data_IF_270540451798
#
_entry.id   IF_270540451798
#
_cell.length_a   1.000
_cell.length_b   1.000
_cell.length_c   1.000
_cell.angle_alpha   90.00
_cell.angle_beta   90.00
_cell.angle_gamma   90.00
#
_symmetry.space_group_name_H-M   'P 1'
#
loop_
_entity.id
_entity.type
_entity.pdbx_description
1 polymer ?
#
# COMPACT_ATOMS: atom_id res chain seq x y z
N UNK A 1 -11.82 32.97 -3.19
CA UNK A 1 -10.79 33.45 -2.94
C UNK A 1 -9.87 32.50 -3.00
N UNK A 2 -9.36 32.68 -4.64
CA UNK A 2 -8.24 31.63 -4.99
C UNK A 2 -6.67 31.51 -4.38
N UNK A 3 -6.31 30.68 -3.31
CA UNK A 3 -4.95 30.50 -3.31
C UNK A 3 -3.91 30.93 -4.15
N UNK A 4 -3.45 31.30 -4.08
CA UNK A 4 -2.07 31.50 -5.34
C UNK A 4 -1.50 30.45 -5.13
N UNK A 5 -1.54 29.61 -5.86
CA UNK A 5 -0.02 29.02 -6.06
C UNK A 5 1.00 29.32 -6.26
N UNK A 6 1.75 29.45 -5.31
CA UNK A 6 3.37 29.82 -4.42
C UNK A 6 4.12 28.98 -5.65
N UNK A 7 4.08 27.90 -6.24
CA UNK A 7 4.75 27.09 -6.75
C UNK A 7 3.99 26.04 -7.74
N UNK A 8 5.17 25.67 -9.23
CA UNK A 8 4.68 25.50 -9.90
C UNK A 8 3.83 23.99 -10.15
N UNK A 9 3.27 24.03 -11.18
CA UNK A 9 2.23 22.27 -10.86
C UNK A 9 3.21 21.09 -10.90
N UNK A 10 4.30 21.43 -11.52
CA UNK A 10 5.34 20.02 -11.66
C UNK A 10 5.83 20.59 -9.88
N UNK A 11 6.16 20.98 -9.19
CA UNK A 11 6.74 21.31 -7.67
C UNK A 11 5.67 20.67 -6.83
N UNK A 12 4.61 20.91 -7.42
CA UNK A 12 3.43 20.31 -6.64
C UNK A 12 3.43 18.68 -6.49
N UNK A 13 3.76 17.77 -7.33
CA UNK A 13 3.91 16.94 -7.70
C UNK A 13 5.08 16.42 -7.06
N UNK A 14 6.08 16.79 -7.14
CA UNK A 14 7.33 16.33 -6.97
C UNK A 14 6.93 16.37 -5.70
N UNK A 15 6.92 17.65 -4.82
CA UNK A 15 6.48 17.89 -2.95
C UNK A 15 5.35 16.13 -2.76
N UNK A 16 4.44 16.39 -3.46
CA UNK A 16 3.60 15.09 -3.47
C UNK A 16 4.39 13.80 -3.20
N UNK A 17 5.26 13.73 -3.88
CA UNK A 17 5.66 12.80 -4.32
C UNK A 17 7.28 11.97 -3.59
N UNK A 18 7.48 13.29 -3.23
CA UNK A 18 8.82 13.31 -2.01
C UNK A 18 8.28 12.86 -0.28
N UNK A 19 6.52 13.48 -0.27
CA UNK A 19 6.40 13.25 1.11
C UNK A 19 5.47 11.88 1.20
N UNK A 20 5.21 11.46 0.04
CA UNK A 20 4.42 9.69 -0.14
C UNK A 20 6.06 8.61 0.31
N UNK A 21 6.98 9.66 -0.49
CA UNK A 21 8.62 8.74 -0.29
C UNK A 21 9.09 8.49 0.94
N UNK A 22 9.04 9.50 1.37
CA UNK A 22 9.46 9.92 3.16
C UNK A 22 8.68 9.16 3.79
N UNK A 23 7.40 8.77 3.62
CA UNK A 23 6.46 7.98 4.31
C UNK A 23 6.77 7.01 4.48
N UNK A 24 6.43 6.15 3.55
CA UNK A 24 6.73 5.02 2.83
C UNK A 24 8.24 4.47 3.56
N UNK A 25 9.38 5.01 3.40
CA UNK A 25 10.96 4.71 3.57
C UNK A 25 10.72 4.46 5.47
N UNK A 26 9.85 5.73 6.12
CA UNK A 26 10.20 5.22 7.48
C UNK A 26 9.43 3.99 8.01
N UNK A 27 8.50 3.18 7.39
CA UNK A 27 7.65 2.28 7.71
C UNK A 27 8.64 0.84 7.78
N UNK A 28 7.85 0.17 8.44
CA UNK A 28 8.78 -1.31 7.93
C UNK A 28 8.71 -2.54 6.62
N UNK A 29 9.65 -3.07 6.74
CA UNK A 29 9.48 -3.32 5.35
C UNK A 29 8.66 -4.59 5.03
N UNK A 30 8.35 -5.16 4.00
CA UNK A 30 7.49 -6.04 3.51
C UNK A 30 8.40 -6.57 2.41
N UNK A 31 8.70 -8.12 2.08
CA UNK A 31 9.01 -8.83 1.40
C UNK A 31 8.39 -10.24 0.60
N UNK A 32 8.10 -9.86 -0.80
CA UNK A 32 7.29 -11.03 -1.57
C UNK A 32 8.44 -11.57 -2.42
N UNK A 33 8.29 -13.03 -2.23
CA UNK A 33 9.74 -13.53 -3.23
C UNK A 33 8.78 -14.75 -3.65
N UNK A 34 8.98 -14.78 -5.21
CA UNK A 34 8.91 -15.84 -5.72
C UNK A 34 9.80 -17.58 -5.58
N UNK A 35 8.75 -18.61 -5.72
CA UNK A 35 9.61 -19.58 -5.60
C UNK A 35 9.22 -20.88 -6.11
N UNK A 36 9.55 -22.39 -6.11
CA UNK A 36 9.13 -22.78 -7.08
C UNK A 36 7.38 -23.54 -6.76
N UNK A 37 6.77 -23.72 -5.52
CA UNK A 37 5.68 -23.69 -5.29
C UNK A 37 4.73 -22.61 -5.06
N UNK A 38 5.10 -21.59 -5.25
CA UNK A 38 4.55 -20.49 -5.41
C UNK A 38 5.04 -18.87 -4.74
N UNK A 39 4.13 -18.24 -3.70
CA UNK A 39 4.81 -17.02 -3.45
C UNK A 39 5.26 -16.83 -2.00
N UNK A 40 5.80 -16.46 -1.40
CA UNK A 40 6.34 -15.91 0.25
C UNK A 40 6.24 -15.04 -0.10
N UNK A 41 5.23 -14.22 1.29
CA UNK A 41 5.30 -13.07 1.92
C UNK A 41 5.64 -13.15 3.06
N UNK A 42 6.74 -11.95 3.73
CA UNK A 42 7.49 -12.01 4.72
C UNK A 42 7.07 -10.60 5.18
N UNK A 43 6.63 -10.42 6.36
CA UNK A 43 6.07 -8.63 6.53
C UNK A 43 7.07 -8.84 8.30
N UNK A 44 7.69 -7.68 8.76
CA UNK A 44 7.56 -7.26 9.73
C UNK A 44 6.55 -6.58 10.39
N UNK A 45 6.15 -6.98 11.09
CA UNK A 45 4.84 -6.28 11.96
C UNK A 45 4.82 -6.93 13.55
N UNK A 46 5.13 -6.06 14.11
CA UNK A 46 4.98 -6.30 15.90
C UNK A 46 3.32 -5.98 16.41
N UNK A 47 2.36 -5.40 15.49
CA UNK A 47 1.52 -6.10 15.87
C UNK A 47 0.59 -7.54 15.10
N UNK A 48 -0.83 -7.64 16.19
CA UNK A 48 -0.89 -9.04 15.41
C UNK A 48 -2.70 -8.69 15.19
N UNK A 49 -2.85 -7.50 15.37
CA UNK A 49 -4.50 -6.92 14.86
C UNK A 49 -4.35 -6.34 13.97
N UNK A 50 -3.53 -5.69 13.68
CA UNK A 50 -2.75 -4.97 12.19
C UNK A 50 -2.64 -5.37 11.16
N UNK A 51 -2.58 -6.04 9.97
CA UNK A 51 -2.05 -7.00 9.28
C UNK A 51 -1.84 -5.80 7.88
N UNK A 52 -0.47 -6.57 7.26
CA UNK A 52 0.01 -6.42 6.13
C UNK A 52 0.19 -7.22 5.08
N UNK A 53 -0.55 -8.70 5.44
CA UNK A 53 -0.63 -9.27 4.32
C UNK A 53 -1.80 -9.60 4.49
N UNK A 54 -2.67 -9.91 3.65
CA UNK A 54 -4.15 -10.46 3.52
C UNK A 54 -4.24 -10.87 2.05
N UNK A 55 -5.21 -12.01 2.15
CA UNK A 55 -5.55 -12.69 0.84
C UNK A 55 -6.81 -11.62 0.52
N UNK A 56 -7.02 -11.60 -1.05
CA UNK A 56 -7.87 -10.64 -1.73
C UNK A 56 -8.61 -11.81 -2.44
N UNK A 57 -8.55 -12.83 -3.25
CA UNK A 57 -9.39 -13.73 -3.77
C UNK A 57 -8.14 -15.69 -3.56
N UNK A 58 -9.19 -16.23 -4.13
CA UNK A 58 -8.60 -17.50 -4.29
C UNK A 58 -7.24 -17.97 -4.38
N UNK A 59 -6.91 -17.13 -5.65
CA UNK A 59 -5.00 -16.96 -6.05
C UNK A 59 -4.54 -15.40 -6.13
N UNK A 60 -5.40 -14.71 -4.91
CA UNK A 60 -4.95 -12.97 -5.46
C UNK A 60 -4.10 -13.07 -3.56
N UNK A 61 -3.13 -12.55 -3.60
CA UNK A 61 -2.87 -12.46 -2.25
C UNK A 61 -2.09 -10.54 -2.05
N UNK A 62 -2.44 -9.63 -1.09
CA UNK A 62 -2.45 -8.47 -1.00
C UNK A 62 -0.69 -8.21 0.13
N UNK A 63 0.19 -7.30 -0.18
CA UNK A 63 1.08 -6.50 0.39
C UNK A 63 1.15 -5.44 0.39
N UNK A 64 1.39 -4.76 1.54
CA UNK A 64 1.30 -3.47 1.97
C UNK A 64 2.21 -2.88 2.75
N UNK A 65 2.98 -1.75 2.58
CA UNK A 65 3.85 -0.72 3.15
C UNK A 65 3.45 0.93 3.09
N UNK A 66 3.81 1.35 4.28
CA UNK A 66 3.19 2.96 3.89
C UNK A 66 2.44 2.98 5.31
N UNK A 67 1.17 4.16 4.99
CA UNK A 67 0.36 4.13 6.40
C UNK A 67 -0.90 2.81 6.27
N UNK A 68 -1.24 2.50 7.10
CA UNK A 68 -2.08 1.30 7.99
C UNK A 68 -3.41 2.13 6.72
N UNK A 69 -4.10 2.78 7.68
CA UNK A 69 -5.64 2.96 7.13
C UNK A 69 -5.68 3.17 5.59
N UNK A 70 -4.56 3.89 4.73
CA UNK A 70 -4.41 4.08 3.43
C UNK A 70 -4.85 2.67 2.54
N UNK A 71 -3.73 1.87 3.09
CA UNK A 71 -3.54 0.56 2.24
C UNK A 71 -4.91 -0.44 2.68
N UNK A 72 -5.47 -0.38 4.23
CA UNK A 72 -6.39 -0.89 4.17
C UNK A 72 -7.65 -0.33 3.76
N UNK A 73 -7.81 0.84 3.47
CA UNK A 73 -8.50 1.06 2.72
C UNK A 73 -8.96 0.54 1.27
N UNK A 74 -7.34 0.48 0.77
CA UNK A 74 -7.28 -0.10 -0.64
C UNK A 74 -7.65 -1.61 -0.61
N UNK A 75 -7.17 -2.39 0.01
CA UNK A 75 -7.03 -3.93 0.31
C UNK A 75 -8.82 -3.92 0.70
N UNK A 76 -9.74 -3.55 1.06
CA UNK A 76 -11.28 -3.76 1.17
C UNK A 76 -11.74 -3.59 -0.13
N UNK A 77 -11.32 -2.33 -0.06
CA UNK A 77 -11.89 -2.25 -2.14
C UNK A 77 -11.34 -3.17 -3.06
N UNK A 78 -9.79 -3.61 -2.83
CA UNK A 78 -9.43 -4.62 -3.74
C UNK A 78 -10.40 -5.97 -3.37
N UNK A 79 -10.61 -6.54 -2.02
CA UNK A 79 -11.45 -7.35 -1.64
C UNK A 79 -13.23 -7.41 -2.42
N UNK A 80 -13.21 -6.27 -2.60
CA UNK A 80 -14.97 -6.23 -3.40
C UNK A 80 -14.88 -6.23 -4.23
N UNK A 81 -13.95 -5.94 -4.72
CA UNK A 81 -13.82 -5.56 -6.91
C UNK A 81 -14.01 -7.37 -7.04
N UNK A 82 -13.31 -7.34 -6.31
CA UNK A 82 -12.67 -9.43 -6.92
C UNK A 82 -13.98 -9.96 -6.64
N UNK A 83 -14.87 -9.71 -5.36
CA UNK A 83 -16.05 -10.78 -5.05
C UNK A 83 -17.19 -10.42 -6.29
N UNK A 84 -17.54 -8.99 -6.59
CA UNK A 84 -18.14 -9.01 -7.59
C UNK A 84 -18.11 -9.12 -9.25
N UNK A 85 -16.47 -9.36 -9.40
CA UNK A 85 -16.06 -10.00 -10.84
C UNK A 85 -15.45 -10.93 -10.90
N UNK A 86 -15.83 -11.98 -9.76
CA UNK A 86 -14.60 -13.23 -10.25
C UNK A 86 -13.42 -12.93 -10.64
#
# INVERSE_FOLDING_TARGET
>A
MSMPFYVSPEQIIKDKADYARKGIARGRSVVVIQYVNGIAFVAENPSRALHKISEIYDRIAFAAVGKYNEFESLRVAGVRLADTRG
#
